data_IF_038865275375
#
_entry.id   IF_038865275375
#
_cell.length_a   1.000
_cell.length_b   1.000
_cell.length_c   1.000
_cell.angle_alpha   90.00
_cell.angle_beta   90.00
_cell.angle_gamma   90.00
#
_symmetry.space_group_name_H-M   'P 1'
#
loop_
_entity.id
_entity.type
_entity.pdbx_description
1 polymer ?
#
# COMPACT_ATOMS: atom_id res chain seq x y z
N UNK A 1 8.45 0.55 35.13
CA UNK A 1 9.01 -0.49 34.96
C UNK A 1 9.81 -1.26 33.86
N UNK A 2 10.68 -1.52 33.97
CA UNK A 2 11.68 -2.49 33.59
C UNK A 2 11.48 -3.70 33.06
N UNK A 3 11.39 -4.85 32.25
CA UNK A 3 11.04 -6.03 31.74
C UNK A 3 12.06 -6.45 30.87
N UNK A 4 12.55 -7.78 31.32
CA UNK A 4 13.40 -8.61 30.34
C UNK A 4 12.72 -9.37 29.35
N UNK A 5 12.33 -9.34 28.13
CA UNK A 5 11.31 -9.92 27.40
C UNK A 5 11.97 -10.71 25.80
N UNK A 6 11.52 -12.14 25.57
CA UNK A 6 12.06 -13.12 24.97
C UNK A 6 11.05 -12.65 23.83
N UNK A 7 11.50 -11.82 22.23
CA UNK A 7 10.50 -11.69 21.14
C UNK A 7 10.46 -12.74 20.61
N UNK A 8 9.08 -13.39 20.65
CA UNK A 8 8.95 -14.46 19.89
C UNK A 8 8.75 -14.84 18.45
N UNK A 9 8.13 -13.28 18.28
CA UNK A 9 8.33 -13.00 16.20
C UNK A 9 7.72 -12.08 16.15
N UNK A 10 7.29 -10.86 14.82
CA UNK A 10 6.82 -10.07 14.45
C UNK A 10 5.95 -9.86 14.24
N UNK A 11 4.19 -9.24 14.58
CA UNK A 11 3.09 -9.10 14.37
C UNK A 11 3.22 -7.77 13.44
N UNK A 12 1.94 -7.92 12.63
CA UNK A 12 1.66 -7.45 11.56
C UNK A 12 1.62 -5.53 12.18
N UNK A 13 2.45 -4.60 11.61
CA UNK A 13 2.55 -3.67 12.63
C UNK A 13 4.13 -3.54 12.43
N UNK A 14 4.79 -4.21 12.46
CA UNK A 14 6.40 -4.21 12.94
C UNK A 14 6.82 -4.82 13.93
N UNK A 15 6.04 -4.54 15.46
CA UNK A 15 6.24 -4.69 16.67
C UNK A 15 6.48 -5.97 16.67
N UNK A 16 7.70 -6.00 17.60
CA UNK A 16 7.50 -7.37 18.08
C UNK A 16 6.75 -8.06 19.47
N UNK A 17 6.48 -9.05 19.48
CA UNK A 17 5.55 -9.92 20.51
C UNK A 17 6.47 -10.90 21.44
N UNK A 18 6.25 -10.51 22.66
CA UNK A 18 7.09 -11.30 23.53
C UNK A 18 5.80 -11.79 24.41
N UNK A 19 6.02 -12.29 26.05
CA UNK A 19 5.25 -12.13 26.90
C UNK A 19 6.12 -12.14 28.49
N UNK A 20 5.22 -11.43 29.41
CA UNK A 20 6.06 -11.31 30.39
C UNK A 20 5.86 -12.30 31.31
N UNK A 21 6.21 -12.27 32.39
CA UNK A 21 6.17 -13.47 33.65
C UNK A 21 5.25 -13.31 34.00
N UNK A 22 4.01 -13.03 33.80
CA UNK A 22 2.70 -12.89 34.10
C UNK A 22 1.85 -13.14 33.03
N UNK A 23 2.25 -14.00 31.90
CA UNK A 23 1.64 -14.37 30.87
C UNK A 23 1.34 -13.27 29.88
N UNK A 24 0.99 -12.44 30.13
CA UNK A 24 0.64 -10.78 29.57
C UNK A 24 1.58 -10.56 27.86
N UNK A 25 0.63 -10.60 26.90
CA UNK A 25 1.27 -10.34 26.09
C UNK A 25 1.96 -8.59 26.25
N UNK A 26 3.28 -8.86 25.38
CA UNK A 26 4.34 -7.52 25.55
C UNK A 26 3.87 -6.71 23.54
N UNK A 27 3.67 -5.78 23.58
CA UNK A 27 4.14 -5.42 22.12
C UNK A 27 5.33 -4.44 22.71
N UNK A 28 6.68 -4.61 21.59
CA UNK A 28 8.13 -4.16 21.32
C UNK A 28 8.30 -3.43 20.39
N UNK A 29 7.89 -1.89 19.73
CA UNK A 29 8.73 -1.89 18.91
C UNK A 29 9.80 -1.42 18.44
N UNK A 30 10.76 -1.80 17.70
CA UNK A 30 12.26 -2.30 17.26
C UNK A 30 12.72 -2.93 17.81
N UNK A 31 11.98 -3.74 18.26
CA UNK A 31 12.84 -5.28 18.60
C UNK A 31 12.40 -6.20 17.74
N UNK A 32 13.14 -7.77 17.41
CA UNK A 32 13.28 -8.32 16.39
C UNK A 32 12.70 -10.10 17.33
N UNK A 33 11.95 -10.32 15.92
CA UNK A 33 11.82 -11.97 16.63
C UNK A 33 13.35 -12.63 16.92
N UNK A 34 13.91 -13.53 18.03
CA UNK A 34 14.83 -14.20 18.53
C UNK A 34 15.21 -13.23 19.13
N UNK A 35 15.14 -12.13 19.69
CA UNK A 35 15.92 -11.17 20.93
C UNK A 35 15.74 -11.35 21.93
N UNK A 36 16.50 -11.10 22.93
CA UNK A 36 16.19 -10.32 23.80
C UNK A 36 15.99 -9.00 24.65
N UNK A 37 15.53 -8.48 24.67
CA UNK A 37 15.27 -7.12 25.29
C UNK A 37 14.92 -7.07 26.41
N UNK A 38 15.61 -5.72 26.64
CA UNK A 38 14.89 -5.13 28.24
C UNK A 38 13.82 -4.25 27.54
N UNK A 39 12.67 -3.89 27.98
CA UNK A 39 11.66 -2.85 27.56
C UNK A 39 11.04 -2.31 29.00
N UNK A 40 10.43 -1.18 28.94
CA UNK A 40 9.76 -0.26 29.84
C UNK A 40 8.41 -0.24 29.09
N UNK A 41 7.60 -0.64 30.24
CA UNK A 41 6.06 -0.90 30.06
C UNK A 41 5.82 0.36 29.89
N UNK A 42 5.03 1.29 28.98
CA UNK A 42 4.14 2.77 28.60
C UNK A 42 2.98 2.18 28.53
N UNK A 43 2.35 1.67 28.12
CA UNK A 43 0.99 1.26 28.22
C UNK A 43 0.08 -0.46 29.02
N UNK A 44 -0.33 -0.28 30.25
CA UNK A 44 -1.25 -1.26 30.12
C UNK A 44 -2.40 -1.51 30.21
N UNK A 45 -2.94 -2.68 29.50
CA UNK A 45 -4.17 -3.49 29.21
C UNK A 45 -4.44 -4.58 30.12
N UNK A 46 -5.77 -4.98 30.01
CA UNK A 46 -6.01 -6.42 30.58
C UNK A 46 -5.38 -7.51 30.07
N UNK A 47 -5.11 -7.22 28.87
CA UNK A 47 -4.42 -8.85 27.93
C UNK A 47 -3.39 -8.17 27.38
N UNK A 48 -2.94 -7.11 27.46
CA UNK A 48 -1.35 -7.05 26.49
C UNK A 48 -1.21 -5.84 27.38
N UNK A 49 0.20 -5.34 27.15
CA UNK A 49 0.69 -4.33 27.71
C UNK A 49 1.88 -3.75 26.09
N UNK A 50 1.83 -2.36 26.23
CA UNK A 50 3.15 -2.17 25.07
C UNK A 50 3.88 -1.52 25.82
N UNK A 51 4.89 -1.79 25.50
CA UNK A 51 6.39 -1.48 25.99
C UNK A 51 7.84 -0.61 25.26
N UNK A 52 8.47 0.67 25.28
CA UNK A 52 9.18 1.06 24.66
C UNK A 52 10.35 -0.06 24.76
N UNK A 53 11.19 -0.15 23.86
CA UNK A 53 12.64 -0.41 24.05
C UNK A 53 13.32 0.26 24.47
N UNK A 54 14.43 -0.43 25.46
CA UNK A 54 15.04 0.86 25.83
C UNK A 54 16.51 0.10 25.14
N UNK A 55 17.02 -1.67 25.85
CA UNK A 55 18.10 -2.44 25.64
C UNK A 55 17.72 -3.41 24.86
N UNK A 56 19.01 -4.06 23.80
CA UNK A 56 18.88 -5.35 23.26
C UNK A 56 19.65 -5.92 24.40
N UNK A 57 19.82 -6.68 24.57
CA UNK A 57 20.17 -7.93 25.77
C UNK A 57 21.54 -9.16 24.85
N UNK A 58 19.70 -9.37 23.85
CA UNK A 58 20.56 -10.45 23.11
C UNK A 58 19.85 -10.67 21.71
N UNK A 59 20.98 -9.63 20.53
CA UNK A 59 20.60 -9.45 19.33
C UNK A 59 20.38 -10.54 18.95
N UNK A 60 19.04 -10.64 17.93
CA UNK A 60 19.23 -11.36 16.65
C UNK A 60 20.29 -11.40 15.63
N UNK A 61 20.71 -12.47 14.87
CA UNK A 61 21.24 -12.55 13.59
C UNK A 61 20.82 -11.87 12.30
N UNK A 62 19.51 -11.46 12.77
CA UNK A 62 18.52 -10.83 11.33
C UNK A 62 18.94 -9.28 12.21
N UNK A 63 19.17 -8.90 12.98
CA UNK A 63 19.24 -7.24 13.10
C UNK A 63 20.50 -6.41 12.61
N UNK A 64 20.38 -5.64 12.00
CA UNK A 64 21.67 -4.80 11.22
C UNK A 64 22.45 -4.03 12.49
N UNK A 65 23.79 -4.39 12.14
CA UNK A 65 24.66 -3.41 12.81
C UNK A 65 24.29 -2.32 13.13
N UNK A 66 24.52 -1.72 11.66
CA UNK A 66 23.95 -0.12 11.65
C UNK A 66 22.75 -0.22 10.80
N UNK A 67 21.52 0.40 11.00
CA UNK A 67 20.53 0.19 10.83
C UNK A 67 20.28 1.35 9.78
N UNK A 68 20.53 1.15 8.49
CA UNK A 68 20.58 2.03 7.39
C UNK A 68 21.48 3.42 7.72
N UNK A 69 22.40 3.34 8.17
CA UNK A 69 22.98 4.35 8.38
C UNK A 69 24.25 5.23 7.37
N UNK A 70 23.89 5.41 6.32
CA UNK A 70 24.55 6.49 5.62
C UNK A 70 24.35 7.90 6.22
N UNK A 71 25.27 8.48 7.21
CA UNK A 71 24.96 10.01 7.28
C UNK A 71 23.88 10.56 8.34
N UNK A 72 23.01 10.11 8.40
CA UNK A 72 21.94 10.50 9.50
C UNK A 72 21.13 9.33 9.86
N UNK A 73 21.60 9.10 11.22
CA UNK A 73 20.87 7.86 11.83
C UNK A 73 19.34 8.05 12.50
N UNK A 74 19.26 9.02 13.11
CA UNK A 74 18.09 10.14 13.63
C UNK A 74 16.83 10.16 12.17
N UNK A 75 17.61 10.97 11.41
CA UNK A 75 16.77 10.91 9.75
C UNK A 75 16.03 9.79 9.49
N UNK A 76 16.97 8.54 9.52
CA UNK A 76 16.36 7.18 8.78
C UNK A 76 14.83 6.72 9.78
N UNK A 77 15.29 6.69 11.05
CA UNK A 77 14.12 6.28 11.52
C UNK A 77 13.31 7.37 12.03
N UNK A 78 13.32 8.65 11.44
CA UNK A 78 12.19 9.33 11.57
C UNK A 78 11.02 9.45 9.88
N UNK A 79 11.40 8.74 8.92
CA UNK A 79 10.50 8.40 8.24
C UNK A 79 9.38 7.22 8.64
N UNK A 80 8.31 8.29 8.05
CA UNK A 80 6.89 7.83 8.78
C UNK A 80 6.70 5.64 8.04
N UNK A 81 6.75 5.17 9.08
CA UNK A 81 6.04 3.74 8.83
C UNK A 81 7.99 3.18 8.64
N UNK A 82 9.37 3.33 8.21
CA UNK A 82 9.80 2.17 8.32
C UNK A 82 10.14 1.76 9.58
N UNK A 83 9.05 0.89 9.86
CA UNK A 83 9.21 -0.09 10.85
C UNK A 83 10.40 -1.79 10.98
N UNK A 84 10.95 -1.43 9.96
CA UNK A 84 12.11 -2.76 9.46
C UNK A 84 13.20 -1.97 8.81
N UNK A 85 13.38 -0.87 9.39
CA UNK A 85 15.01 -0.13 9.19
C UNK A 85 15.65 -0.55 9.40
N UNK A 86 16.04 -1.40 11.19
CA UNK A 86 16.87 -2.19 11.51
C UNK A 86 16.83 -3.64 11.34
N UNK A 87 16.37 -4.27 10.42
CA UNK A 87 16.23 -5.46 10.35
C UNK A 87 16.21 -6.10 8.49
N UNK A 88 17.45 -7.17 8.76
CA UNK A 88 18.20 -7.72 7.12
C UNK A 88 16.75 -7.66 6.22
N UNK A 89 16.79 -7.07 5.16
CA UNK A 89 15.79 -7.43 4.01
C UNK A 89 14.93 -8.69 4.13
N UNK A 90 15.94 -9.65 4.03
CA UNK A 90 15.01 -11.32 4.13
C UNK A 90 14.33 -11.69 5.19
N UNK A 91 14.91 -10.97 6.41
CA UNK A 91 13.84 -11.36 7.59
C UNK A 91 12.75 -10.41 7.26
N UNK A 92 12.94 -9.62 6.88
CA UNK A 92 11.63 -8.20 6.78
C UNK A 92 10.67 -9.54 6.39
N UNK A 93 11.00 -9.76 4.78
CA UNK A 93 10.33 -10.46 3.61
C UNK A 93 9.67 -11.57 4.80
N UNK A 94 10.39 -12.57 5.05
CA UNK A 94 9.80 -13.86 5.90
C UNK A 94 9.01 -13.56 7.23
N UNK A 95 9.00 -12.40 7.71
CA UNK A 95 7.90 -11.75 8.40
C UNK A 95 6.90 -11.57 7.97
N UNK A 96 6.61 -10.64 7.13
CA UNK A 96 5.63 -10.40 6.40
C UNK A 96 4.94 -11.46 5.97
N UNK A 97 5.18 -12.40 5.16
CA UNK A 97 5.11 -13.88 5.16
C UNK A 97 4.34 -14.47 6.10
N UNK A 98 4.72 -14.41 7.29
CA UNK A 98 5.01 -14.78 8.70
C UNK A 98 3.26 -14.22 9.57
N UNK A 99 3.31 -13.18 8.98
CA UNK A 99 2.16 -12.15 9.41
C UNK A 99 0.95 -12.76 8.37
N UNK A 100 1.01 -12.79 6.99
CA UNK A 100 0.24 -13.39 6.28
C UNK A 100 -0.37 -14.56 6.68
N UNK A 101 0.45 -15.97 7.19
CA UNK A 101 0.24 -16.87 7.62
C UNK A 101 -1.01 -16.98 8.87
N UNK A 102 -0.08 -15.90 9.83
CA UNK A 102 -0.77 -15.77 10.71
C UNK A 102 -2.72 -15.04 10.93
N UNK A 103 -2.79 -14.87 9.95
CA UNK A 103 -4.06 -14.07 9.56
C UNK A 103 -4.94 -15.04 8.81
N UNK A 104 -4.59 -15.98 7.84
CA UNK A 104 -5.11 -16.58 7.42
C UNK A 104 -5.84 -18.26 8.47
N UNK A 105 -4.47 -18.27 9.66
CA UNK A 105 -4.61 -19.46 10.58
C UNK A 105 -6.30 -18.82 11.26
N UNK A 106 -5.80 -17.47 11.79
CA UNK A 106 -7.09 -17.12 12.43
C UNK A 106 -8.22 -17.12 12.30
N UNK A 107 -8.25 -16.79 10.71
CA UNK A 107 -9.67 -16.59 10.30
C UNK A 107 -10.15 -18.29 10.03
N UNK A 108 -9.30 -18.93 10.03
CA UNK A 108 -9.81 -20.23 10.02
C UNK A 108 -10.11 -20.98 8.03
N UNK A 109 -9.13 -19.89 7.39
CA UNK A 109 -9.72 -19.94 5.81
C UNK A 109 -8.47 -20.63 5.29
N UNK A 110 -8.89 -22.30 4.70
CA UNK A 110 -7.30 -23.10 3.96
C UNK A 110 -7.11 -21.59 3.05
N UNK A 111 -5.31 -21.98 3.76
CA UNK A 111 -4.76 -21.27 2.40
C UNK A 111 -3.75 -22.18 1.83
N UNK A 112 -3.66 -22.35 0.49
CA UNK A 112 -2.61 -22.67 -0.03
C UNK A 112 -1.40 -22.33 0.15
N UNK A 113 -0.21 -23.06 -0.44
CA UNK A 113 0.80 -22.64 -0.25
C UNK A 113 1.35 -21.58 -0.87
N UNK A 114 1.75 -20.19 -0.51
CA UNK A 114 2.07 -19.04 -0.98
C UNK A 114 3.08 -19.20 -2.01
N UNK A 115 2.57 -18.91 -3.44
CA UNK A 115 3.85 -19.13 -4.44
C UNK A 115 5.00 -18.21 -3.93
N UNK A 116 6.50 -18.76 -3.95
CA UNK A 116 7.17 -18.12 -3.36
C UNK A 116 7.92 -16.70 -4.57
N UNK A 117 7.19 -15.57 -4.41
CA UNK A 117 7.44 -14.64 -5.39
C UNK A 117 8.77 -13.92 -4.90
N UNK A 118 9.81 -14.25 -4.35
CA UNK A 118 11.04 -13.25 -4.69
C UNK A 118 11.45 -12.28 -5.94
N UNK A 119 10.34 -12.65 -6.96
CA UNK A 119 9.86 -12.18 -7.99
C UNK A 119 9.29 -10.33 -7.29
N UNK A 120 8.57 -9.96 -6.92
CA UNK A 120 7.72 -8.84 -6.36
C UNK A 120 8.48 -8.35 -5.10
N UNK A 121 9.61 -9.17 -4.44
CA UNK A 121 10.63 -7.83 -3.67
C UNK A 121 11.08 -6.93 -4.62
N UNK A 122 10.69 -5.65 -4.34
CA UNK A 122 11.62 -4.72 -4.93
C UNK A 122 12.99 -4.99 -4.88
N UNK A 123 13.59 -5.60 -5.70
CA UNK A 123 15.13 -5.63 -5.99
C UNK A 123 16.22 -4.55 -5.14
N UNK A 124 15.38 -3.22 -5.18
CA UNK A 124 15.73 -2.14 -4.05
C UNK A 124 14.92 -1.97 -3.12
N UNK A 125 15.04 -2.35 -1.73
CA UNK A 125 14.06 -2.16 -0.58
C UNK A 125 14.04 -0.48 -0.08
N UNK A 126 14.69 0.07 -0.98
CA UNK A 126 14.90 1.96 -1.05
C UNK A 126 14.68 2.01 -2.50
N UNK A 127 14.45 3.55 -2.26
CA UNK A 127 14.28 4.52 -3.50
C UNK A 127 13.39 3.99 -4.34
N UNK A 128 11.93 3.44 -3.89
CA UNK A 128 10.94 3.07 -4.82
C UNK A 128 9.45 3.78 -4.53
N UNK A 129 9.40 5.03 -3.30
CA UNK A 129 8.17 6.03 -3.71
C UNK A 129 8.40 6.45 -4.81
N UNK A 130 7.59 6.72 -6.04
CA UNK A 130 7.31 7.59 -6.81
C UNK A 130 6.52 8.91 -6.53
N UNK A 131 5.67 8.68 -5.38
CA UNK A 131 5.38 9.99 -4.76
C UNK A 131 5.16 10.03 -3.44
N UNK A 132 5.61 11.64 -2.96
CA UNK A 132 5.40 11.42 -1.46
C UNK A 132 5.06 12.87 -1.18
N UNK A 133 4.66 12.79 -0.07
CA UNK A 133 3.84 14.63 0.61
C UNK A 133 4.65 14.83 1.74
N UNK A 134 5.19 15.84 2.17
CA UNK A 134 5.90 16.48 2.96
C UNK A 134 5.10 17.48 3.32
N UNK A 135 4.81 17.83 5.14
CA UNK A 135 4.15 18.46 5.63
C UNK A 135 4.96 20.05 5.83
N UNK A 136 4.81 21.40 6.26
CA UNK A 136 5.14 22.20 6.57
C UNK A 136 4.52 23.10 7.47
N UNK A 137 5.55 23.24 8.41
CA UNK A 137 4.77 24.29 9.72
C UNK A 137 5.89 25.03 10.60
N UNK A 138 5.84 25.89 11.00
CA UNK A 138 6.48 27.28 11.90
C UNK A 138 6.67 26.12 12.95
N UNK A 139 7.75 25.64 12.75
CA UNK A 139 8.43 24.89 14.71
C UNK A 139 9.18 26.10 15.33
N UNK A 140 9.67 26.61 16.31
CA UNK A 140 10.46 27.38 16.64
C UNK A 140 11.22 28.54 16.23
N UNK A 141 9.83 29.77 15.82
CA UNK A 141 10.07 30.40 14.54
C UNK A 141 10.58 30.31 13.36
N UNK A 142 10.83 28.90 13.11
CA UNK A 142 11.82 28.85 11.60
C UNK A 142 10.49 27.52 10.82
N UNK A 143 10.69 27.87 9.77
CA UNK A 143 10.15 26.78 8.21
C UNK A 143 10.73 25.80 8.67
N UNK A 144 9.74 24.48 8.68
CA UNK A 144 10.10 22.81 8.64
C UNK A 144 9.56 22.25 7.27
N UNK A 145 10.11 21.60 6.77
CA UNK A 145 9.59 20.82 5.41
C UNK A 145 9.77 19.37 5.68
N UNK A 146 8.84 18.41 6.14
CA UNK A 146 9.14 16.82 6.63
C UNK A 146 7.70 16.16 6.74
N UNK A 147 8.35 15.70 7.58
CA UNK A 147 6.96 14.20 8.12
C UNK A 147 6.76 14.81 9.29
N UNK A 148 5.29 14.15 9.51
CA UNK A 148 4.97 14.33 11.18
C UNK A 148 5.45 13.23 12.28
N UNK A 149 5.81 13.52 13.33
CA UNK A 149 6.20 12.64 13.99
C UNK A 149 4.96 12.19 15.10
N UNK A 150 4.69 10.86 14.94
CA UNK A 150 3.93 10.60 16.18
C UNK A 150 4.20 10.17 17.38
N UNK A 151 3.52 10.50 18.14
CA UNK A 151 2.31 11.11 18.47
C UNK A 151 2.21 12.78 18.70
N UNK A 152 3.05 13.01 18.65
CA UNK A 152 3.56 14.70 18.87
C UNK A 152 3.70 15.44 18.19
N UNK A 153 3.10 15.39 16.74
CA UNK A 153 2.71 15.84 15.29
C UNK A 153 3.61 16.97 15.10
N UNK A 154 5.02 16.95 15.38
CA UNK A 154 6.07 17.64 15.30
C UNK A 154 6.95 17.12 13.62
N UNK A 155 7.17 18.14 13.21
CA UNK A 155 7.93 18.09 11.93
C UNK A 155 9.39 17.52 12.42
N UNK A 156 9.72 16.80 11.24
CA UNK A 156 10.99 16.22 10.81
C UNK A 156 11.21 16.75 10.01
N UNK A 157 12.45 17.40 9.80
CA UNK A 157 12.90 18.44 8.72
C UNK A 157 13.17 17.14 7.65
N UNK A 158 13.24 16.83 6.63
CA UNK A 158 13.31 16.18 5.43
C UNK A 158 14.53 17.00 4.50
N UNK A 159 15.74 16.76 4.27
CA UNK A 159 16.60 17.08 3.04
C UNK A 159 16.91 15.74 2.15
N UNK A 160 16.68 14.42 2.35
CA UNK A 160 16.80 13.23 1.24
C UNK A 160 15.54 12.37 2.31
N UNK A 161 15.08 11.70 1.64
CA UNK A 161 13.67 10.59 1.59
C UNK A 161 14.79 8.94 1.04
N UNK A 162 14.70 8.16 1.93
CA UNK A 162 15.83 6.93 1.48
C UNK A 162 14.76 5.80 1.05
N UNK A 163 13.45 6.15 1.24
CA UNK A 163 12.20 5.52 0.32
C UNK A 163 11.84 6.18 -0.82
N UNK A 164 11.90 7.77 -1.40
CA UNK A 164 11.37 8.22 -2.25
C UNK A 164 12.62 7.95 -3.50
N UNK A 165 12.05 8.13 -4.68
CA UNK A 165 13.12 7.36 -6.02
C UNK A 165 14.52 8.54 -5.96
N UNK A 166 15.38 8.39 -6.28
CA UNK A 166 16.27 9.71 -6.42
C UNK A 166 15.75 10.60 -7.47
N UNK A 167 14.76 10.46 -8.38
CA UNK A 167 14.53 11.52 -9.41
C UNK A 167 13.75 12.71 -8.27
N UNK A 168 13.10 12.08 -7.53
CA UNK A 168 11.85 12.85 -6.05
C UNK A 168 13.23 14.06 -5.17
N UNK A 169 14.34 12.92 -4.76
CA UNK A 169 15.20 12.99 -3.50
C UNK A 169 15.89 14.37 -4.59
N UNK A 170 16.87 14.16 -5.94
CA UNK A 170 17.17 15.67 -6.71
C UNK A 170 16.54 16.63 -6.48
N UNK A 171 15.11 16.51 -6.14
CA UNK A 171 13.75 17.74 -6.49
C UNK A 171 13.75 18.38 -5.19
N UNK A 172 14.33 17.80 -4.26
CA UNK A 172 13.91 18.07 -2.96
C UNK A 172 14.36 19.75 -2.22
N UNK A 173 15.64 19.65 -2.80
CA UNK A 173 16.36 21.15 -2.57
C UNK A 173 15.94 22.71 -3.20
N UNK A 174 15.19 22.35 -4.62
CA UNK A 174 14.71 23.44 -5.23
C UNK A 174 13.35 23.23 -4.83
N UNK A 175 12.73 22.29 -4.54
CA UNK A 175 11.46 22.01 -4.40
C UNK A 175 11.20 22.86 -2.57
N UNK A 176 12.04 22.71 -1.43
CA UNK A 176 11.97 23.25 -0.26
C UNK A 176 12.60 24.73 -0.74
N UNK A 177 13.32 25.42 -1.59
CA UNK A 177 13.49 26.68 -1.56
C UNK A 177 12.48 27.79 -2.72
N UNK A 178 11.61 26.85 -3.23
CA UNK A 178 10.33 27.21 -3.61
C UNK A 178 9.64 27.30 -2.72
N UNK A 179 9.11 26.67 -1.56
CA UNK A 179 8.00 26.61 -1.11
C UNK A 179 8.50 27.49 0.20
N UNK A 180 9.59 27.74 0.68
CA UNK A 180 10.51 28.51 1.46
C UNK A 180 10.12 30.13 1.08
N UNK A 181 10.39 30.23 -0.25
CA UNK A 181 10.59 31.57 -0.90
C UNK A 181 8.82 31.90 -0.63
N UNK A 182 7.89 31.54 -0.89
CA UNK A 182 6.19 31.82 -0.81
C UNK A 182 5.72 32.17 0.23
N UNK A 183 6.70 30.99 1.21
CA UNK A 183 6.47 31.27 3.13
C UNK A 183 6.73 32.78 3.77
N UNK A 184 7.67 32.94 3.14
CA UNK A 184 8.59 33.92 3.88
C UNK A 184 8.84 35.76 2.89
N UNK A 185 8.84 35.63 1.72
CA UNK A 185 9.11 36.66 0.58
C UNK A 185 7.88 37.18 0.39
N UNK A 186 6.93 35.92 -0.15
CA UNK A 186 5.78 36.18 -0.63
C UNK A 186 4.84 37.72 -0.43
N UNK A 187 3.77 38.10 -0.99
CA UNK A 187 3.08 39.04 -0.33
C UNK A 187 2.39 38.35 0.47
N UNK A 188 1.72 39.16 2.01
CA UNK A 188 1.38 38.91 2.81
C UNK A 188 0.04 37.86 2.31
N UNK A 189 -0.87 38.14 0.99
CA UNK A 189 -2.19 37.48 1.05
C UNK A 189 -1.74 36.20 0.27
N UNK A 190 -0.69 35.46 -0.23
CA UNK A 190 0.34 34.96 -0.85
C UNK A 190 1.15 33.97 0.04
N UNK A 191 1.37 34.11 1.68
CA UNK A 191 2.21 33.95 2.39
C UNK A 191 0.88 33.01 3.29
N UNK A 192 -0.41 33.52 3.54
CA UNK A 192 -0.89 32.69 4.32
C UNK A 192 -1.92 32.05 3.46
N UNK A 193 -2.29 31.75 1.94
CA UNK A 193 -2.74 31.10 1.35
C UNK A 193 -1.83 30.04 1.39
N UNK A 194 -0.91 30.25 1.09
CA UNK A 194 0.50 29.17 1.04
C UNK A 194 0.30 28.14 2.66
N UNK A 195 1.01 28.84 3.78
CA UNK A 195 0.76 28.45 4.97
C UNK A 195 -0.52 26.94 5.28
N UNK A 196 -1.58 27.89 4.78
CA UNK A 196 -3.12 27.08 5.22
C UNK A 196 -3.15 25.80 4.49
N UNK A 197 -2.21 25.76 3.22
CA UNK A 197 -2.15 24.38 2.59
C UNK A 197 -1.08 22.86 2.84
N UNK A 198 -0.71 23.75 4.13
CA UNK A 198 0.05 22.85 5.17
C UNK A 198 1.20 22.03 4.78
N UNK A 199 0.88 21.39 3.17
CA UNK A 199 1.68 20.42 2.70
C UNK A 199 2.32 20.56 0.97
N UNK A 200 2.97 19.82 0.59
CA UNK A 200 3.67 19.92 -0.67
C UNK A 200 4.13 18.53 -1.07
N UNK A 201 3.56 18.17 -2.08
CA UNK A 201 3.22 16.85 -3.10
C UNK A 201 4.18 16.49 -4.18
N UNK A 202 5.43 15.96 -4.43
CA UNK A 202 6.29 15.34 -5.34
C UNK A 202 6.14 14.40 -6.12
N UNK A 203 5.52 14.08 -7.03
CA UNK A 203 5.47 13.22 -7.57
C UNK A 203 6.76 12.77 -9.15
N UNK A 204 6.94 11.46 -9.26
CA UNK A 204 7.56 11.42 -10.50
C UNK A 204 7.13 10.29 -11.22
N UNK A 205 6.91 10.31 -12.48
CA UNK A 205 6.74 8.84 -13.49
C UNK A 205 8.14 9.19 -14.81
N UNK A 206 8.35 8.04 -15.06
CA UNK A 206 9.41 7.98 -15.97
C UNK A 206 8.87 8.62 -16.99
N UNK A 207 7.03 8.80 -17.49
CA UNK A 207 7.10 9.83 -19.24
C UNK A 207 7.03 11.30 -18.47
N UNK A 208 6.20 11.21 -17.16
CA UNK A 208 6.32 12.71 -17.28
C UNK A 208 7.29 13.88 -16.25
N UNK A 209 8.67 12.58 -15.89
CA UNK A 209 9.60 13.72 -14.89
C UNK A 209 8.45 14.11 -13.22
N UNK A 210 9.37 15.12 -13.17
CA UNK A 210 8.85 15.40 -11.33
C UNK A 210 7.93 16.07 -11.66
N UNK A 211 6.56 16.74 -10.74
CA UNK A 211 5.87 17.17 -10.78
C UNK A 211 5.68 17.18 -8.98
N UNK A 212 5.41 18.93 -8.94
CA UNK A 212 5.07 18.83 -7.58
C UNK A 212 4.19 20.08 -7.27
N UNK A 213 3.75 20.03 -6.22
CA UNK A 213 2.66 21.21 -6.01
C UNK A 213 2.46 21.64 -4.77
N UNK A 214 1.99 22.64 -4.47
CA UNK A 214 1.04 22.76 -2.93
C UNK A 214 0.06 22.77 -2.88
N UNK A 215 -0.43 21.87 -1.54
CA UNK A 215 -2.09 21.54 -0.77
C UNK A 215 -2.68 20.57 -1.93
N UNK A 216 -4.04 21.08 -2.48
CA UNK A 216 -4.57 20.41 -3.17
C UNK A 216 -4.02 20.15 -4.81
N UNK A 217 -4.04 19.16 -5.71
CA UNK A 217 -3.51 18.99 -6.89
C UNK A 217 -4.29 19.64 -7.70
N UNK A 218 -3.50 20.27 -9.02
CA UNK A 218 -3.66 20.93 -10.30
C UNK A 218 -4.65 19.95 -10.83
N UNK A 219 -5.79 20.26 -11.23
CA UNK A 219 -6.89 19.50 -12.19
C UNK A 219 -6.52 19.26 -13.07
N UNK A 220 -5.58 20.61 -14.24
CA UNK A 220 -5.10 20.90 -15.12
C UNK A 220 -3.82 19.67 -15.38
N UNK A 221 -3.10 19.19 -14.18
CA UNK A 221 -1.89 18.53 -14.57
C UNK A 221 -2.64 16.70 -14.56
N UNK A 222 -1.82 16.19 -15.59
CA UNK A 222 -2.09 14.75 -16.19
C UNK A 222 -0.44 14.29 -15.88
N UNK A 223 -0.14 13.06 -15.13
CA UNK A 223 0.54 12.40 -14.89
C UNK A 223 0.56 10.78 -16.00
N UNK A 224 1.60 10.61 -16.69
CA UNK A 224 1.36 9.49 -17.52
C UNK A 224 1.68 8.41 -16.98
N UNK A 225 1.78 7.56 -16.09
CA UNK A 225 2.44 5.84 -16.15
C UNK A 225 2.61 5.04 -17.01
N UNK A 226 3.45 3.96 -16.76
CA UNK A 226 3.69 3.09 -17.68
C UNK A 226 3.55 1.75 -16.87
N UNK A 227 2.31 0.60 -17.20
CA UNK A 227 2.06 -0.95 -17.04
C UNK A 227 1.87 -1.60 -18.29
N UNK A 228 3.01 -2.42 -17.99
CA UNK A 228 2.59 -3.99 -18.94
C UNK A 228 3.07 -3.56 -20.47
N UNK A 229 3.88 -2.27 -20.74
CA UNK A 229 4.11 -2.55 -21.79
C UNK A 229 2.78 -0.94 -22.53
N UNK A 230 1.79 -0.27 -21.53
CA UNK A 230 0.79 0.42 -21.75
C UNK A 230 1.01 1.80 -21.10
N UNK A 231 0.49 2.68 -22.01
CA UNK A 231 0.45 4.41 -21.35
C UNK A 231 -0.32 4.49 -20.47
N UNK A 232 -0.89 4.79 -18.80
CA UNK A 232 -2.43 5.37 -18.33
C UNK A 232 -1.77 6.87 -18.50
N UNK A 233 -2.91 7.40 -18.61
CA UNK A 233 -2.95 9.01 -17.92
C UNK A 233 -3.68 8.77 -16.40
N UNK A 234 -3.30 9.66 -15.64
CA UNK A 234 -3.81 9.70 -14.00
C UNK A 234 -3.82 10.99 -13.96
N UNK A 235 -4.61 11.53 -13.37
CA UNK A 235 -5.24 12.94 -12.41
C UNK A 235 -3.67 12.76 -11.55
N UNK A 236 -3.04 14.54 -11.83
CA UNK A 236 -1.94 14.34 -10.79
C UNK A 236 -2.30 14.03 -9.23
N UNK A 237 -3.53 14.20 -9.11
CA UNK A 237 -4.12 13.39 -6.97
C UNK A 237 -4.17 12.45 -7.12
N UNK A 238 -4.73 11.99 -8.96
CA UNK A 238 -5.18 10.07 -8.69
C UNK A 238 -4.47 9.26 -7.92
N UNK A 239 -4.78 8.32 -8.05
CA UNK A 239 -4.38 7.15 -7.08
C UNK A 239 -3.28 6.24 -8.34
N UNK A 240 -2.00 5.77 -7.83
CA UNK A 240 -1.02 4.95 -8.76
C UNK A 240 -0.68 4.52 -7.92
N UNK A 241 -0.07 2.87 -8.41
CA UNK A 241 0.74 2.32 -7.68
C UNK A 241 2.29 2.96 -6.96
N UNK A 242 2.64 2.99 -5.39
CA UNK A 242 3.69 3.89 -5.43
C UNK A 242 5.40 3.41 -5.56
N UNK A 243 5.13 1.94 -5.53
CA UNK A 243 6.66 1.55 -6.24
C UNK A 243 6.19 0.79 -7.83
N UNK A 244 6.35 1.10 -8.78
CA UNK A 244 6.61 1.04 -9.74
C UNK A 244 6.40 -0.16 -10.57
N UNK A 245 7.30 -0.96 -10.21
CA UNK A 245 7.93 -2.06 -10.18
C UNK A 245 7.51 -3.59 -9.89
N UNK A 246 6.91 -2.80 -8.47
CA UNK A 246 5.75 -4.37 -7.98
C UNK A 246 4.56 -4.05 -8.53
N UNK A 247 4.20 -2.98 -8.84
CA UNK A 247 2.90 -2.52 -8.95
C UNK A 247 2.59 -2.89 -10.52
N UNK A 248 3.45 -2.93 -11.22
CA UNK A 248 3.65 -3.84 -12.37
C UNK A 248 3.35 -5.46 -12.31
N UNK A 249 4.46 -5.54 -11.40
CA UNK A 249 4.30 -7.35 -11.28
C UNK A 249 2.97 -8.11 -10.59
N UNK A 250 2.30 -7.10 -9.58
CA UNK A 250 1.12 -7.32 -9.23
C UNK A 250 -0.62 -7.33 -9.91
N UNK A 251 0.17 -6.12 -11.23
CA UNK A 251 -0.51 -6.05 -12.71
C UNK A 251 -0.78 -7.44 -13.29
N UNK A 252 0.42 -7.79 -13.43
CA UNK A 252 0.86 -9.14 -14.36
C UNK A 252 0.48 -10.07 -13.71
N UNK A 253 0.55 -10.30 -12.18
CA UNK A 253 -0.06 -11.40 -11.77
C UNK A 253 -1.41 -11.51 -12.20
N UNK A 254 -2.60 -10.95 -12.00
CA UNK A 254 -3.70 -10.66 -12.01
C UNK A 254 -4.04 -10.80 -13.10
N UNK A 255 -3.23 -10.48 -14.77
CA UNK A 255 -3.69 -10.69 -15.88
C UNK A 255 -3.35 -12.38 -16.17
N UNK A 256 -2.81 -12.94 -15.79
CA UNK A 256 -2.05 -13.80 -15.78
C UNK A 256 -3.37 -14.96 -15.17
N UNK A 257 -4.10 -14.74 -14.09
CA UNK A 257 -4.99 -15.27 -13.39
C UNK A 257 -6.10 -14.89 -14.52
N UNK A 258 -6.39 -14.10 -15.19
CA UNK A 258 -7.58 -13.63 -15.71
C UNK A 258 -7.41 -14.37 -17.33
N UNK A 259 -6.61 -14.70 -17.54
CA UNK A 259 -6.13 -15.33 -18.93
C UNK A 259 -5.80 -16.90 -18.56
N UNK A 260 -5.56 -17.68 -17.42
CA UNK A 260 -5.57 -18.75 -17.49
C UNK A 260 -7.08 -19.39 -17.17
N UNK A 261 -8.15 -18.99 -16.70
CA UNK A 261 -9.21 -19.28 -16.91
C UNK A 261 -10.35 -19.26 -18.44
N UNK A 262 -9.87 -18.39 -19.15
CA UNK A 262 -10.33 -18.51 -20.15
C UNK A 262 -9.98 -18.96 -21.62
N UNK A 263 -10.68 -19.50 -22.96
CA UNK A 263 -10.87 -19.71 -23.67
C UNK A 263 -9.79 -19.27 -24.71
N UNK A 264 -8.48 -19.72 -25.13
CA UNK A 264 -7.89 -19.46 -25.54
C UNK A 264 -6.91 -18.29 -25.33
N UNK A 265 -6.82 -18.31 -23.58
CA UNK A 265 -5.80 -17.63 -23.11
C UNK A 265 -6.82 -15.87 -23.60
N UNK A 266 -7.73 -15.82 -23.06
CA UNK A 266 -8.85 -14.82 -23.14
C UNK A 266 -10.32 -14.81 -22.12
N UNK A 267 -9.80 -14.43 -21.28
CA UNK A 267 -11.35 -13.95 -20.71
C UNK A 267 -12.43 -13.26 -21.51
N UNK A 268 -14.00 -14.03 -21.50
CA UNK A 268 -14.55 -13.23 -22.14
C UNK A 268 -15.56 -11.98 -21.38
N UNK A 269 -15.18 -11.98 -20.60
CA UNK A 269 -15.68 -10.93 -19.51
C UNK A 269 -15.22 -10.36 -18.38
N UNK A 270 -14.81 -9.23 -18.23
CA UNK A 270 -13.68 -8.77 -17.03
C UNK A 270 -15.01 -7.57 -16.13
N UNK A 271 -14.90 -7.62 -15.25
CA UNK A 271 -15.81 -6.69 -14.31
C UNK A 271 -15.03 -6.24 -13.51
N UNK A 272 -14.26 -4.77 -13.37
CA UNK A 272 -13.12 -4.08 -12.66
C UNK A 272 -13.52 -3.30 -11.86
N UNK A 273 -13.89 -3.39 -10.55
CA UNK A 273 -14.84 -3.31 -9.48
C UNK A 273 -13.72 -2.47 -8.04
N UNK A 274 -13.45 -1.33 -8.13
CA UNK A 274 -12.84 -0.22 -7.23
C UNK A 274 -11.67 -0.01 -8.55
N UNK A 275 -12.30 0.25 -10.25
CA UNK A 275 -10.97 -0.39 -11.24
C UNK A 275 -10.33 1.36 -11.18
N UNK A 276 -10.36 2.15 -10.44
CA UNK A 276 -9.47 3.45 -10.96
C UNK A 276 -9.97 3.98 -11.92
N UNK A 277 -8.16 4.38 -12.87
CA UNK A 277 -8.01 4.65 -13.81
C UNK A 277 -8.00 3.22 -15.02
N UNK A 278 -8.67 2.52 -14.73
CA UNK A 278 -8.83 1.46 -15.86
C UNK A 278 -7.30 0.07 -15.89
N UNK A 279 -6.35 0.46 -14.65
CA UNK A 279 -4.93 -0.35 -15.09
C UNK A 279 -5.71 -1.98 -15.22
N UNK A 280 -5.63 -2.68 -13.85
CA UNK A 280 -6.40 -3.63 -13.92
C UNK A 280 -6.97 -4.26 -15.83
N UNK A 281 -7.56 -3.86 -15.53
CA UNK A 281 -9.16 -4.10 -16.54
C UNK A 281 -8.42 -3.92 -17.57
N UNK A 282 -8.16 -3.10 -18.20
CA UNK A 282 -7.15 -2.31 -19.38
C UNK A 282 -6.44 -3.64 -19.62
N UNK A 283 -5.12 -3.85 -19.14
CA UNK A 283 -4.28 -4.86 -19.00
C UNK A 283 -4.35 -6.31 -19.59
N UNK A 284 -5.42 -6.63 -18.94
CA UNK A 284 -6.35 -7.71 -18.80
C UNK A 284 -6.60 -7.91 -20.92
N UNK A 285 -6.96 -7.11 -21.18
CA UNK A 285 -7.64 -6.92 -22.51
C UNK A 285 -8.89 -7.62 -23.04
N UNK A 286 -9.50 -8.27 -22.17
CA UNK A 286 -11.05 -9.24 -22.39
C UNK A 286 -11.41 -8.68 -23.62
N UNK A 287 -12.51 -9.49 -24.27
CA UNK A 287 -13.40 -9.29 -25.17
C UNK A 287 -14.38 -8.16 -24.41
N UNK A 288 -14.95 -8.27 -23.57
CA UNK A 288 -15.85 -6.89 -22.45
C UNK A 288 -15.18 -6.83 -21.37
N UNK A 289 -14.57 -5.34 -21.07
CA UNK A 289 -14.61 -4.48 -19.76
C UNK A 289 -15.50 -3.92 -19.66
N UNK A 290 -16.23 -4.36 -18.24
CA UNK A 290 -16.86 -3.43 -17.06
C UNK A 290 -15.91 -2.70 -15.94
N UNK A 291 -15.75 -1.54 -15.90
CA UNK A 291 -15.16 -0.92 -14.61
C UNK A 291 -15.93 0.38 -13.64
N UNK A 292 -16.18 0.19 -12.44
CA UNK A 292 -16.90 0.46 -11.41
C UNK A 292 -15.57 1.07 -10.46
N UNK A 293 -16.36 2.50 -10.26
CA UNK A 293 -15.31 3.29 -9.76
C UNK A 293 -16.00 4.14 -9.00
N UNK A 294 -15.77 5.24 -8.07
CA UNK A 294 -17.06 5.95 -7.24
C UNK A 294 -16.36 7.68 -7.60
N UNK A 295 -14.81 7.44 -7.95
CA UNK A 295 -14.50 8.43 -8.61
C UNK A 295 -14.49 9.39 -10.18
N UNK A 296 -15.20 10.64 -10.15
CA UNK A 296 -15.99 10.45 -11.27
C UNK A 296 -14.79 11.05 -12.33
N UNK A 297 -13.37 11.35 -11.30
CA UNK A 297 -12.49 12.01 -12.27
C UNK A 297 -11.63 10.93 -12.45
N UNK A 298 -11.36 10.18 -12.01
CA UNK A 298 -10.99 8.70 -12.20
C UNK A 298 -11.43 8.31 -13.51
N UNK A 299 -13.08 7.94 -13.43
CA UNK A 299 -13.77 7.32 -14.73
C UNK A 299 -13.37 7.84 -15.63
N UNK A 300 -13.51 9.58 -16.12
CA UNK A 300 -12.77 10.35 -17.39
C UNK A 300 -11.53 9.80 -17.51
N UNK A 301 -10.40 9.62 -16.87
CA UNK A 301 -9.67 9.20 -16.99
C UNK A 301 -9.07 7.82 -17.47
N UNK A 302 -10.26 6.43 -16.95
CA UNK A 302 -10.38 5.26 -17.72
C UNK A 302 -11.05 5.43 -19.07
N UNK A 303 -11.94 6.26 -19.61
CA UNK A 303 -12.82 6.49 -20.49
C UNK A 303 -11.31 6.97 -21.82
N UNK A 304 -10.71 7.22 -21.53
CA UNK A 304 -9.16 7.95 -22.00
C UNK A 304 -8.42 7.12 -22.23
N UNK A 305 -8.30 6.53 -20.94
CA UNK A 305 -6.99 5.46 -21.10
C UNK A 305 -7.44 3.98 -22.49
N UNK A 306 -8.61 3.58 -22.19
CA UNK A 306 -9.57 2.71 -23.09
C UNK A 306 -9.16 3.24 -24.51
N UNK A 307 -9.80 4.64 -24.71
CA UNK A 307 -9.85 5.46 -25.80
C UNK A 307 -8.43 5.42 -26.29
N UNK A 308 -7.49 5.84 -25.62
CA UNK A 308 -5.62 5.60 -26.08
C UNK A 308 -5.23 4.43 -26.78
N UNK A 309 -5.82 3.70 -25.80
CA UNK A 309 -5.59 2.02 -26.29
C UNK A 309 -6.38 1.64 -27.07
N UNK A 310 -7.03 2.18 -28.03
CA UNK A 310 -8.39 1.33 -28.88
C UNK A 310 -9.28 0.27 -28.35
N UNK A 311 -9.15 0.57 -27.15
CA UNK A 311 -10.16 -0.70 -26.92
C UNK A 311 -11.69 -0.28 -26.58
N UNK A 312 -12.58 -0.53 -27.61
CA UNK A 312 -13.80 -0.21 -27.95
C UNK A 312 -14.92 -0.65 -27.13
N UNK A 313 -14.85 -2.33 -26.44
CA UNK A 313 -15.22 -3.19 -25.46
C UNK A 313 -15.06 -2.59 -23.75
N UNK A 314 -14.69 -1.31 -23.75
CA UNK A 314 -14.75 -1.11 -22.25
C UNK A 314 -15.44 -0.27 -21.78
N UNK A 315 -16.70 -0.20 -20.73
CA UNK A 315 -17.97 0.44 -20.34
C UNK A 315 -17.35 0.42 -19.13
N UNK A 316 -17.46 2.31 -18.56
CA UNK A 316 -16.58 2.51 -17.05
C UNK A 316 -17.89 3.37 -16.62
N UNK A 317 -18.32 3.29 -15.48
CA UNK A 317 -19.23 3.63 -14.60
C UNK A 317 -18.91 4.30 -13.18
N UNK A 318 -19.18 5.70 -13.02
CA UNK A 318 -18.34 6.76 -12.15
C UNK A 318 -20.02 6.51 -10.81
N UNK A 319 -19.52 5.08 -9.90
CA UNK A 319 -20.83 4.33 -9.29
C UNK A 319 -20.44 3.87 -8.34
N UNK A 320 -20.65 3.81 -6.59
CA UNK A 320 -20.34 2.81 -5.47
C UNK A 320 -20.60 1.85 -5.56
N UNK A 321 -19.56 1.05 -5.57
CA UNK A 321 -20.03 -0.78 -5.61
C UNK A 321 -21.20 -1.38 -4.96
N UNK A 322 -21.34 -0.63 -3.37
CA UNK A 322 -22.26 -1.23 -2.31
C UNK A 322 -23.60 -1.11 -2.62
N UNK A 323 -23.88 0.57 -3.39
CA UNK A 323 -25.31 0.96 -3.75
C UNK A 323 -25.54 0.31 -5.07
N UNK A 324 -25.01 0.17 -5.62
CA UNK A 324 -25.40 -0.20 -7.33
C UNK A 324 -25.20 -1.92 -7.38
N UNK A 325 -24.37 -2.51 -6.80
CA UNK A 325 -24.07 -4.17 -6.94
C UNK A 325 -25.58 -4.65 -7.42
N UNK A 326 -26.61 -4.79 -6.90
CA UNK A 326 -27.64 -5.61 -7.74
C UNK A 326 -27.95 -5.11 -9.42
N UNK A 327 -27.78 -4.24 -9.72
CA UNK A 327 -27.70 -3.39 -11.04
C UNK A 327 -26.61 -4.25 -12.30
N UNK A 328 -25.43 -4.78 -11.18
CA UNK A 328 -24.10 -5.05 -12.00
C UNK A 328 -23.96 -6.21 -12.64
N UNK A 329 -24.14 -6.88 -13.57
CA UNK A 329 -24.44 -8.18 -14.05
C UNK A 329 -23.32 -8.69 -13.55
N UNK A 330 -23.05 -10.19 -13.45
CA UNK A 330 -22.13 -10.78 -12.81
C UNK A 330 -22.39 -12.46 -13.67
N UNK A 331 -22.29 -12.69 -14.43
CA UNK A 331 -22.60 -14.16 -15.72
C UNK A 331 -21.48 -15.06 -15.06
N UNK A 332 -21.78 -16.31 -15.79
CA UNK A 332 -20.66 -17.57 -15.62
C UNK A 332 -19.36 -17.34 -16.56
N UNK A 333 -19.51 -16.26 -17.27
CA UNK A 333 -18.31 -15.92 -18.07
C UNK A 333 -17.77 -14.78 -17.77
N UNK A 334 -17.92 -13.91 -17.04
CA UNK A 334 -17.04 -13.16 -15.94
C UNK A 334 -16.20 -13.24 -15.01
N UNK A 335 -15.39 -13.18 -15.43
CA UNK A 335 -13.86 -12.91 -13.95
C UNK A 335 -14.51 -11.60 -13.45
N UNK A 336 -14.22 -11.71 -12.21
CA UNK A 336 -14.67 -10.46 -11.16
C UNK A 336 -13.11 -10.05 -10.67
N UNK A 337 -12.57 -9.09 -11.05
CA UNK A 337 -11.25 -8.57 -9.91
C UNK A 337 -12.17 -7.16 -9.15
N UNK A 338 -11.24 -7.50 -8.06
CA UNK A 338 -11.89 -6.17 -6.78
C UNK A 338 -10.23 -5.59 -6.17
N UNK A 339 -10.36 -4.51 -5.84
CA UNK A 339 -9.06 -3.89 -5.97
C UNK A 339 -9.42 -2.54 -4.45
N UNK A 340 -10.73 -3.14 -3.59
CA UNK A 340 -11.22 -1.90 -2.50
C UNK A 340 -10.17 -1.23 -1.71
N UNK A 341 -10.51 -0.11 -1.36
CA UNK A 341 -9.70 0.67 -0.44
C UNK A 341 -9.18 0.07 1.08
N UNK A 342 -8.58 0.72 1.82
CA UNK A 342 -7.91 -0.41 3.06
C UNK A 342 -9.48 -0.69 3.99
N UNK A 343 -10.19 0.13 4.17
CA UNK A 343 -11.40 -0.53 5.06
C UNK A 343 -12.28 -1.57 4.04
N UNK A 344 -11.65 -1.93 3.20
CA UNK A 344 -12.11 -3.82 2.90
C UNK A 344 -13.68 -3.30 1.73
N UNK A 345 -14.23 -4.41 1.47
CA UNK A 345 -15.46 -3.93 0.73
C UNK A 345 -16.43 -3.39 1.42
N UNK A 346 -17.66 -2.82 0.97
CA UNK A 346 -18.38 -2.06 1.36
C UNK A 346 -19.85 -2.99 2.13
N UNK A 347 -20.46 -2.66 2.68
CA UNK A 347 -21.57 -3.53 3.70
C UNK A 347 -22.20 -4.26 2.47
N UNK A 348 -22.34 -6.01 2.46
CA UNK A 348 -23.04 -6.33 1.58
C UNK A 348 -22.59 -6.55 -0.24
N UNK A 349 -21.23 -6.38 -0.35
CA UNK A 349 -20.51 -6.10 -1.41
C UNK A 349 -20.43 -7.90 -1.55
N UNK A 350 -19.53 -8.41 -0.05
CA UNK A 350 -18.77 -9.42 -0.12
C UNK A 350 -19.56 -10.83 0.24
N UNK A 351 -21.25 -10.78 0.52
CA UNK A 351 -22.44 -11.37 0.54
C UNK A 351 -23.09 -11.52 -1.10
N UNK A 352 -23.22 -9.83 -1.76
CA UNK A 352 -23.18 -10.35 -3.32
C UNK A 352 -22.25 -11.12 -4.03
N UNK A 353 -20.97 -10.38 -3.78
CA UNK A 353 -20.00 -12.03 -4.30
C UNK A 353 -19.90 -13.03 -4.47
N UNK A 354 -20.18 -13.54 -2.71
CA UNK A 354 -20.41 -14.97 -2.48
C UNK A 354 -21.56 -15.35 -3.09
N UNK A 355 -22.36 -14.79 -3.33
CA UNK A 355 -23.80 -15.46 -4.23
C UNK A 355 -23.60 -15.20 -5.96
N UNK A 356 -23.05 -14.18 -6.19
CA UNK A 356 -22.53 -14.37 -7.64
C UNK A 356 -22.52 -15.76 -8.83
N UNK A 357 -22.76 -15.71 -9.99
CA UNK A 357 -22.35 -16.59 -10.65
C UNK A 357 -20.65 -16.80 -11.21
N UNK A 358 -19.82 -15.62 -10.92
CA UNK A 358 -18.78 -15.88 -11.53
C UNK A 358 -18.01 -16.86 -11.15
N UNK A 359 -17.08 -17.44 -12.07
CA UNK A 359 -16.37 -19.03 -11.80
C UNK A 359 -15.07 -18.54 -11.49
N UNK A 360 -14.65 -16.95 -11.36
CA UNK A 360 -13.33 -16.60 -10.46
C UNK A 360 -13.46 -15.11 -9.91
N UNK A 361 -13.12 -14.90 -8.72
CA UNK A 361 -13.07 -13.46 -8.19
C UNK A 361 -11.41 -13.84 -7.91
N UNK A 362 -10.60 -12.40 -8.26
CA UNK A 362 -9.70 -11.98 -8.00
C UNK A 362 -9.41 -10.88 -6.97
N UNK A 363 -9.28 -11.05 -5.90
CA UNK A 363 -9.28 -10.02 -4.49
C UNK A 363 -8.01 -9.53 -4.22
N UNK A 364 -7.70 -8.19 -4.94
CA UNK A 364 -6.74 -7.56 -4.50
C UNK A 364 -6.58 -7.15 -3.20
N UNK A 365 -5.79 -6.88 -2.32
CA UNK A 365 -5.76 -6.28 -0.55
C UNK A 365 -4.26 -5.41 -0.38
N UNK A 366 -4.92 -4.09 0.39
CA UNK A 366 -3.36 -3.68 0.94
C UNK A 366 -3.59 -3.87 2.15
N UNK A 367 -4.55 -3.93 3.13
CA UNK A 367 -4.61 -4.88 4.35
C UNK A 367 -5.52 -6.13 4.73
N UNK A 368 -4.52 -6.97 5.04
CA UNK A 368 -5.08 -8.24 5.66
C UNK A 368 -6.01 -8.47 6.89
N UNK A 369 -6.60 -7.18 7.62
CA UNK A 369 -7.35 -7.68 8.45
C UNK A 369 -8.58 -7.86 7.77
N UNK A 370 -9.20 -6.85 6.62
CA UNK A 370 -10.13 -6.43 5.85
C UNK A 370 -10.57 -7.74 5.04
N UNK A 371 -9.42 -7.90 4.38
CA UNK A 371 -9.36 -8.93 3.65
C UNK A 371 -9.82 -10.65 4.41
N UNK A 372 -9.20 -10.58 5.07
CA UNK A 372 -9.68 -11.82 5.93
C UNK A 372 -11.67 -11.60 6.75
N UNK A 373 -11.62 -10.61 7.04
CA UNK A 373 -13.33 -10.11 7.24
C UNK A 373 -14.03 -10.41 5.72
N UNK A 374 -14.02 -9.88 4.90
CA UNK A 374 -14.18 -10.64 3.47
C UNK A 374 -14.76 -12.00 2.91
N UNK A 375 -13.36 -12.48 3.13
CA UNK A 375 -13.02 -13.91 3.02
C UNK A 375 -13.80 -14.69 3.27
N UNK A 376 -14.07 -14.28 4.51
CA UNK A 376 -15.22 -15.08 5.52
C UNK A 376 -16.47 -15.33 4.80
N UNK A 377 -16.63 -14.36 4.24
CA UNK A 377 -17.60 -14.11 3.45
C UNK A 377 -17.85 -14.83 2.21
N UNK A 378 -17.06 -14.31 1.40
CA UNK A 378 -16.87 -15.04 0.27
C UNK A 378 -16.59 -16.62 0.00
N UNK A 379 -15.57 -17.26 1.02
CA UNK A 379 -15.53 -18.25 1.03
C UNK A 379 -16.56 -19.45 1.57
N UNK A 380 -17.82 -19.00 2.00
CA UNK A 380 -18.99 -20.08 1.74
C UNK A 380 -19.25 -20.49 0.81
N UNK A 381 -18.80 -19.85 -0.67
CA UNK A 381 -18.50 -20.16 -2.24
C UNK A 381 -18.01 -20.28 -2.90
N UNK A 382 -17.01 -20.13 -2.81
CA UNK A 382 -15.36 -20.17 -3.27
C UNK A 382 -14.44 -20.42 -2.32
N UNK A 383 -13.67 -21.62 -3.17
CA UNK A 383 -12.10 -21.78 -2.51
C UNK A 383 -11.18 -20.93 -2.99
N UNK A 384 -10.29 -20.63 -1.84
CA UNK A 384 -8.80 -20.39 -1.80
C UNK A 384 -8.41 -20.88 -3.05
N UNK A 385 -7.51 -20.91 -4.22
CA UNK A 385 -7.26 -21.41 -5.48
C UNK A 385 -5.33 -20.69 -5.05
N UNK A 386 -5.22 -19.76 -5.17
CA UNK A 386 -4.03 -19.04 -5.32
C UNK A 386 -4.08 -17.78 -4.15
N UNK A 387 -2.89 -18.20 -3.06
CA UNK A 387 -2.20 -16.58 -2.63
C UNK A 387 -0.90 -15.91 -3.24
N UNK A 388 -1.05 -14.96 -3.36
CA UNK A 388 -0.13 -14.40 -3.60
C UNK A 388 0.75 -12.93 -3.20
N UNK A 389 1.65 -12.45 -1.96
CA UNK A 389 1.74 -11.41 -1.38
C UNK A 389 3.10 -10.87 -2.36
N UNK A 390 2.73 -9.37 -2.23
CA UNK A 390 3.95 -8.19 -3.04
C UNK A 390 4.31 -7.45 -1.81
N UNK A 391 5.88 -7.28 -1.77
CA UNK A 391 6.19 -6.45 -0.97
C UNK A 391 6.21 -4.82 -1.53
N UNK A 392 5.13 -4.12 -1.62
CA UNK A 392 4.33 -3.23 -2.26
C UNK A 392 5.17 -1.78 -1.96
N UNK A 393 5.35 -2.16 -0.17
CA UNK A 393 5.80 -0.79 0.76
C UNK A 393 7.11 -1.74 1.54
N UNK A 394 8.34 -1.85 1.10
CA UNK A 394 9.37 -1.99 1.69
C UNK A 394 9.78 -1.55 2.93
N UNK A 395 10.54 -2.19 4.34
CA UNK A 395 11.00 -1.14 5.11
C UNK A 395 9.41 -0.73 5.79
N UNK A 396 8.49 -0.84 5.47
CA UNK A 396 7.49 -0.51 5.97
C UNK A 396 6.28 -1.82 6.71
N UNK A 397 5.77 -1.72 7.51
CA UNK A 397 4.65 -2.72 8.11
C UNK A 397 3.83 -2.90 6.58
N UNK A 398 3.44 -2.73 5.52
CA UNK A 398 2.18 -2.71 4.67
C UNK A 398 2.79 -3.96 3.80
N UNK A 399 1.77 -4.08 3.07
CA UNK A 399 2.27 -5.16 1.96
C UNK A 399 0.91 -5.59 0.87
N UNK A 400 0.91 -5.77 -0.28
CA UNK A 400 -0.34 -6.23 -0.65
C UNK A 400 -0.33 -7.40 -0.93
N UNK A 401 -1.71 -8.28 -1.24
CA UNK A 401 -2.29 -9.41 -1.14
C UNK A 401 -2.89 -9.72 -2.04
N UNK A 402 -2.67 -10.45 -3.22
CA UNK A 402 -3.71 -10.80 -4.81
C UNK A 402 -4.38 -12.71 -3.70
N UNK A 403 -5.43 -12.73 -3.83
CA UNK A 403 -6.18 -13.85 -3.64
C UNK A 403 -7.04 -13.86 -4.79
N UNK A 404 -7.07 -15.33 -5.69
CA UNK A 404 -7.49 -15.92 -6.76
C UNK A 404 -8.48 -16.74 -5.51
N UNK A 405 -10.13 -16.75 -6.03
CA UNK A 405 -10.90 -17.47 -5.67
C UNK A 405 -11.94 -17.87 -6.89
N UNK A 406 -12.16 -19.38 -6.38
CA UNK A 406 -12.80 -20.04 -7.70
C UNK A 406 -14.12 -20.92 -6.88
N UNK A 407 -15.18 -20.47 -7.87
CA UNK A 407 -16.44 -21.25 -7.36
C UNK A 407 -16.24 -22.45 -6.92
N UNK A 408 -17.20 -22.22 -6.18
CA UNK A 408 -17.32 -24.08 -5.78
C UNK A 408 -18.16 -24.93 -6.55
N UNK A 409 -17.77 -26.52 -7.00
CA UNK A 409 -19.06 -27.54 -7.44
C UNK A 409 -19.89 -27.54 -7.38
#
# INVERSE_FOLDING_TARGET
MTSTVYIAKNVYGGDGLGRLGDGRVVFVPGAWAGEQVKAEIVEEKKHFVKARLVEVVESSSDRLENPLSNSNSELQLAVPGMVYAGLKYEAELKAKEGQLRDFFDRARIPCPEFTSTTLHSSLLPLNYRNKVVYHFAKQKGNWVIGYRKEPSHELIDIVSDPLARPEINAAIPEVRKAVLSLLTNGPIAVRKATAEKENVTIRWSKRTGVKWWIGKAPDNVVIKEETCGKVFEVPAGGFYQMNPEVGEALVRAVVEEVKSKGEKGKSAEVLDLYCGVGVFGLCCQPEKLIGIESGRQAIEFAKRNAANQKFANAKFFAEEVGRNRKRIPIGENTTVIVDPPRDGLEPGVAEWLAASKAPRIIYVSCDPATLMRDLRVITRNYDVSKVQWFNMFPRTARFETMVVLDKKA
#
